data_IF_786672062728
#
_entry.id   IF_786672062728
#
_cell.length_a   1.000
_cell.length_b   1.000
_cell.length_c   1.000
_cell.angle_alpha   90.00
_cell.angle_beta   90.00
_cell.angle_gamma   90.00
#
_symmetry.space_group_name_H-M   'P 1'
#
loop_
_entity.id
_entity.type
_entity.pdbx_description
1 polymer ?
#
# COMPACT_ATOMS: atom_id res chain seq x y z
N UNK A 1 14.11 -7.27 21.06
CA UNK A 1 14.77 -6.38 20.53
C UNK A 1 14.61 -5.95 18.89
N UNK A 2 14.57 -7.16 18.30
CA UNK A 2 14.39 -7.28 17.43
C UNK A 2 12.81 -6.85 16.70
N UNK A 3 12.30 -6.86 17.20
CA UNK A 3 10.53 -6.52 16.68
C UNK A 3 10.37 -4.83 16.64
N UNK A 4 11.01 -4.39 17.74
CA UNK A 4 11.22 -2.74 17.96
C UNK A 4 12.17 -1.74 16.62
N UNK A 5 13.10 -2.65 16.06
CA UNK A 5 13.68 -2.22 14.65
C UNK A 5 12.42 -2.39 13.63
N UNK A 6 11.97 -3.68 13.40
CA UNK A 6 10.99 -3.75 12.30
C UNK A 6 9.75 -2.62 12.13
N UNK A 7 9.36 -2.28 13.21
CA UNK A 7 8.61 -1.21 13.36
C UNK A 7 8.99 0.13 12.70
N UNK A 8 10.04 0.51 12.82
CA UNK A 8 10.61 1.68 12.12
C UNK A 8 10.70 1.80 10.60
N UNK A 9 11.21 0.62 10.39
CA UNK A 9 11.64 -0.03 8.76
C UNK A 9 10.24 -0.04 8.22
N UNK A 10 9.10 -0.55 8.89
CA UNK A 10 7.97 -0.07 8.17
C UNK A 10 7.33 1.14 8.33
N UNK A 11 7.40 2.00 9.25
CA UNK A 11 6.74 3.17 9.29
C UNK A 11 7.80 4.35 8.09
N UNK A 12 8.89 3.92 7.76
CA UNK A 12 9.95 4.54 6.77
C UNK A 12 9.69 4.02 5.42
N UNK A 13 9.31 2.51 5.33
CA UNK A 13 8.41 2.15 4.04
C UNK A 13 7.65 2.29 3.91
N UNK A 14 6.34 3.16 4.80
CA UNK A 14 5.59 3.49 4.47
C UNK A 14 5.32 4.65 4.26
N UNK A 15 6.52 5.96 4.62
CA UNK A 15 6.07 7.10 4.35
C UNK A 15 6.94 6.83 2.47
N UNK A 16 7.75 5.93 2.56
CA UNK A 16 8.75 6.03 1.24
C UNK A 16 7.65 6.33 0.24
N UNK A 17 6.64 4.36 0.45
CA UNK A 17 5.66 3.99 -0.43
C UNK A 17 4.47 5.37 -0.65
N UNK A 18 4.31 6.43 0.30
CA UNK A 18 3.24 7.39 0.06
C UNK A 18 4.12 8.25 -0.66
N UNK A 19 5.35 8.98 -0.39
CA UNK A 19 5.86 9.86 -1.13
C UNK A 19 6.59 9.48 -2.69
N UNK A 20 6.75 8.60 -2.73
CA UNK A 20 7.08 8.13 -4.28
C UNK A 20 6.09 8.09 -5.18
N UNK A 21 5.34 7.41 -5.29
CA UNK A 21 4.09 7.48 -6.18
C UNK A 21 3.66 8.99 -6.35
N UNK A 22 3.32 9.59 -4.75
CA UNK A 22 2.55 11.05 -4.94
C UNK A 22 3.66 11.97 -5.72
N UNK A 23 4.72 12.02 -5.54
CA UNK A 23 5.70 12.30 -6.89
C UNK A 23 5.86 12.54 -7.89
N UNK A 24 4.81 11.73 -8.49
CA UNK A 24 4.66 11.44 -10.05
C UNK A 24 3.53 11.86 -10.17
N UNK A 25 2.09 11.42 -9.54
CA UNK A 25 0.94 11.26 -9.49
C UNK A 25 0.33 13.03 -9.45
N UNK A 26 1.14 13.68 -8.33
CA UNK A 26 0.36 15.29 -8.24
C UNK A 26 1.08 15.99 -9.47
N UNK A 27 2.42 15.79 -10.15
CA UNK A 27 2.72 17.01 -11.01
C UNK A 27 1.90 16.38 -12.28
N UNK A 28 1.37 14.91 -12.63
CA UNK A 28 0.65 14.51 -13.33
C UNK A 28 -0.62 15.02 -13.81
N UNK A 29 -1.52 14.81 -12.43
CA UNK A 29 -2.66 15.12 -11.86
C UNK A 29 -2.62 17.56 -12.22
N UNK A 30 -1.30 18.14 -11.82
CA UNK A 30 -1.27 19.44 -12.22
C UNK A 30 -1.72 19.25 -13.44
N UNK A 31 -1.01 19.01 -14.33
CA UNK A 31 -0.56 19.52 -15.64
C UNK A 31 -1.93 18.38 -17.05
N UNK A 32 -2.60 17.78 -16.83
CA UNK A 32 -3.55 16.92 -17.09
C UNK A 32 -5.08 16.73 -16.31
N UNK A 33 -4.68 17.33 -15.47
CA UNK A 33 -6.35 17.23 -14.25
C UNK A 33 -6.33 16.10 -14.08
N UNK A 34 -7.70 15.54 -13.67
CA UNK A 34 -8.43 14.73 -12.93
C UNK A 34 -8.56 13.44 -13.72
N UNK A 35 -8.21 13.33 -15.33
CA UNK A 35 -8.79 12.65 -16.36
C UNK A 35 -8.23 10.77 -16.27
N UNK A 36 -8.90 9.97 -15.56
CA UNK A 36 -8.94 9.09 -16.06
C UNK A 36 -8.91 8.15 -16.85
N UNK A 37 -9.53 8.57 -17.70
CA UNK A 37 -9.70 8.18 -19.36
C UNK A 37 -7.62 8.10 -19.89
N UNK A 38 -7.59 9.61 -19.91
CA UNK A 38 -6.01 9.73 -19.97
C UNK A 38 -4.77 8.76 -19.22
N UNK A 39 -5.10 8.90 -17.66
CA UNK A 39 -4.27 7.91 -17.20
C UNK A 39 -4.28 6.25 -17.75
N UNK A 40 -5.45 5.73 -17.50
CA UNK A 40 -5.37 4.47 -18.13
C UNK A 40 -4.70 4.16 -19.52
N UNK A 41 -5.16 5.37 -20.22
CA UNK A 41 -4.46 4.93 -21.79
C UNK A 41 -2.94 5.25 -21.62
N UNK A 42 -2.44 6.37 -20.85
CA UNK A 42 -0.96 6.32 -20.71
C UNK A 42 -0.50 5.14 -19.92
N UNK A 43 -0.96 4.65 -18.86
CA UNK A 43 -0.75 3.41 -18.25
C UNK A 43 -0.50 1.89 -18.49
N UNK A 44 -0.74 2.10 -20.09
CA UNK A 44 -1.18 0.58 -20.75
C UNK A 44 -1.02 1.04 -22.11
N UNK A 45 0.19 2.46 -22.34
CA UNK A 45 0.15 2.90 -24.04
C UNK A 45 1.29 1.73 -24.23
N UNK A 46 2.42 1.57 -23.37
CA UNK A 46 3.44 0.63 -23.72
C UNK A 46 3.06 -0.95 -22.82
N UNK A 47 3.76 -1.98 -23.29
CA UNK A 47 3.58 -3.54 -22.67
C UNK A 47 4.04 -3.51 -21.76
N UNK A 48 5.44 -2.81 -21.34
CA UNK A 48 5.83 -2.95 -20.30
C UNK A 48 5.46 -1.81 -19.05
N UNK A 49 4.75 -0.63 -19.13
CA UNK A 49 3.93 0.16 -18.42
C UNK A 49 2.60 -0.94 -18.27
N UNK A 50 1.92 -1.48 -18.94
CA UNK A 50 0.65 -2.35 -19.16
C UNK A 50 1.06 -3.37 -17.81
N UNK A 51 1.94 -3.98 -18.10
CA UNK A 51 2.46 -5.30 -17.03
C UNK A 51 2.73 -4.57 -15.74
N UNK A 52 3.55 -3.64 -15.86
CA UNK A 52 3.85 -3.12 -14.15
C UNK A 52 2.04 -2.67 -13.57
N UNK A 53 1.57 -2.33 -14.24
CA UNK A 53 -0.11 -1.49 -13.30
C UNK A 53 -1.13 -3.30 -13.55
N UNK A 54 -0.48 -4.04 -14.10
CA UNK A 54 -1.43 -5.63 -13.80
C UNK A 54 -0.91 -6.25 -12.63
N UNK A 55 0.68 -6.26 -12.76
CA UNK A 55 1.12 -6.40 -11.48
C UNK A 55 0.65 -5.96 -10.20
N UNK A 56 1.06 -4.75 -10.25
CA UNK A 56 0.60 -3.77 -8.92
C UNK A 56 -0.95 -4.17 -8.85
N UNK A 57 -1.51 -4.05 -9.27
CA UNK A 57 -3.45 -4.62 -9.21
C UNK A 57 -3.84 -6.01 -8.92
N UNK A 58 -2.78 -6.85 -9.05
CA UNK A 58 -3.18 -8.52 -8.78
C UNK A 58 -2.74 -8.44 -7.24
N UNK A 59 -1.16 -7.52 -7.02
CA UNK A 59 -0.57 -7.22 -5.58
C UNK A 59 -1.80 -7.10 -4.91
N UNK A 60 -2.47 -5.85 -5.31
CA UNK A 60 -3.28 -5.05 -4.27
C UNK A 60 -4.50 -6.01 -3.73
N UNK A 61 -5.14 -6.88 -5.07
CA UNK A 61 -5.89 -7.72 -4.96
C UNK A 61 -5.79 -8.70 -3.41
N UNK A 62 -4.73 -9.64 -3.72
CA UNK A 62 -3.63 -10.30 -2.94
C UNK A 62 -3.15 -9.85 -1.59
N UNK A 63 -2.93 -8.64 -1.45
CA UNK A 63 -3.02 -7.95 -0.24
C UNK A 63 -4.44 -7.76 0.52
N UNK A 64 -5.09 -7.14 0.10
CA UNK A 64 -6.23 -7.06 0.35
C UNK A 64 -7.12 -8.48 1.23
N UNK A 65 -6.82 -9.52 0.17
CA UNK A 65 -7.06 -10.86 0.69
C UNK A 65 -6.67 -11.00 1.75
N UNK A 66 -5.31 -10.97 2.17
CA UNK A 66 -4.21 -11.35 3.01
C UNK A 66 -4.49 -10.08 4.26
N UNK A 67 -4.74 -9.12 4.28
CA UNK A 67 -5.18 -8.01 5.66
C UNK A 67 -6.49 -9.11 6.11
N UNK A 68 -7.19 -8.94 5.46
CA UNK A 68 -8.67 -9.81 5.56
C UNK A 68 -8.43 -11.22 6.64
N UNK A 69 -7.66 -12.09 5.68
CA UNK A 69 -7.52 -13.19 6.35
C UNK A 69 -6.64 -13.09 7.83
N UNK A 70 -5.57 -12.46 7.14
CA UNK A 70 -4.50 -12.57 8.73
C UNK A 70 -4.62 -11.97 10.05
N UNK A 71 -5.26 -10.40 9.62
CA UNK A 71 -5.62 -9.70 10.27
C UNK A 71 -6.78 -10.19 10.97
N UNK A 72 -7.87 -10.84 10.50
CA UNK A 72 -9.33 -11.31 11.17
C UNK A 72 -9.00 -12.84 12.08
N UNK A 73 -7.70 -13.46 11.89
CA UNK A 73 -7.49 -14.66 12.07
C UNK A 73 -6.25 -14.08 13.57
N UNK A 74 -6.00 -13.55 13.93
CA UNK A 74 -5.37 -12.32 14.67
C UNK A 74 -6.07 -11.52 15.76
N UNK A 75 -6.89 -11.08 15.25
CA UNK A 75 -7.74 -10.48 16.07
C UNK A 75 -7.35 -8.84 15.99
N UNK A 76 -6.94 -8.56 15.18
CA UNK A 76 -6.47 -7.08 14.84
C UNK A 76 -7.63 -6.10 14.78
N UNK A 77 -7.51 -4.97 15.32
CA UNK A 77 -8.58 -3.88 14.77
C UNK A 77 -7.71 -2.78 13.96
N UNK A 78 -9.01 -1.79 13.26
CA UNK A 78 -8.63 -1.01 12.26
C UNK A 78 -8.07 -1.86 10.88
N UNK A 79 -8.51 -3.13 10.62
CA UNK A 79 -7.66 -3.55 9.35
C UNK A 79 -8.34 -2.46 8.12
N UNK A 80 -9.47 -1.81 7.78
CA UNK A 80 -9.54 -1.02 7.04
C UNK A 80 -8.77 0.11 6.73
N UNK A 81 -7.45 0.43 7.85
CA UNK A 81 -6.99 1.37 7.41
C UNK A 81 -5.93 1.29 6.83
N UNK A 82 -4.75 -0.10 6.24
CA UNK A 82 -4.30 -0.62 5.24
C UNK A 82 -5.04 -0.81 4.17
N UNK A 83 -6.56 -0.99 4.51
CA UNK A 83 -6.96 -1.63 2.55
C UNK A 83 -7.13 0.05 2.01
N UNK A 84 -7.83 0.65 3.04
CA UNK A 84 -8.02 2.36 2.44
C UNK A 84 -6.51 2.87 1.92
N UNK A 85 -5.57 2.69 2.24
CA UNK A 85 -4.10 2.68 1.84
C UNK A 85 -3.83 2.48 0.58
N UNK A 86 -4.06 0.93 0.56
CA UNK A 86 -4.00 0.03 -0.41
C UNK A 86 -4.60 0.70 -1.76
N UNK A 87 -5.79 0.81 -1.47
CA UNK A 87 -6.58 1.93 -2.10
C UNK A 87 -6.41 3.18 -3.04
N UNK A 88 -5.84 4.17 -2.59
CA UNK A 88 -5.42 5.54 -2.81
C UNK A 88 -4.04 5.63 -3.03
N UNK A 89 -3.16 4.81 -2.44
CA UNK A 89 -2.00 5.07 -2.70
C UNK A 89 -1.40 3.88 -3.41
N UNK A 90 -1.94 2.76 -2.68
CA UNK A 90 -1.21 1.35 -3.73
C UNK A 90 -0.56 0.61 -2.85
N UNK A 91 -0.13 -0.82 -3.36
CA UNK A 91 0.61 -1.61 -1.82
C UNK A 91 2.02 -1.47 -1.52
N UNK A 92 2.39 -0.24 -2.13
CA UNK A 92 3.84 0.02 -1.41
C UNK A 92 3.14 0.95 0.05
N UNK A 93 2.53 1.43 0.19
CA UNK A 93 1.60 1.96 1.36
C UNK A 93 0.75 0.64 1.99
N UNK A 94 -0.15 0.28 1.41
CA UNK A 94 -0.67 -0.97 2.14
C UNK A 94 0.21 -1.75 3.46
N UNK A 95 0.70 -2.60 2.15
CA UNK A 95 1.27 -3.26 2.95
C UNK A 95 2.44 -2.69 4.40
N UNK A 96 3.14 -1.82 4.23
CA UNK A 96 4.27 -2.02 5.25
C UNK A 96 2.70 -0.94 6.22
N UNK A 97 2.00 -0.32 6.25
CA UNK A 97 0.94 -0.10 7.00
C UNK A 97 0.53 -1.78 7.98
N UNK A 98 0.44 -2.60 7.10
CA UNK A 98 -0.67 -3.88 7.94
C UNK A 98 0.56 -4.06 8.51
N UNK A 99 1.79 -4.45 8.01
CA UNK A 99 3.07 -5.06 8.91
C UNK A 99 3.36 -4.22 10.01
N UNK A 100 2.84 -2.89 9.91
CA UNK A 100 3.37 -2.07 11.34
C UNK A 100 2.21 -2.34 11.75
N UNK A 101 0.67 -1.83 12.36
CA UNK A 101 0.27 -2.67 12.70
C UNK A 101 0.08 -4.00 13.66
N UNK A 102 0.27 -5.07 12.87
CA UNK A 102 0.79 -6.36 13.06
C UNK A 102 1.69 -6.38 14.03
N UNK A 103 3.01 -5.38 13.75
CA UNK A 103 4.06 -5.27 14.64
C UNK A 103 3.57 -4.78 16.25
N UNK A 104 2.64 -3.36 15.99
CA UNK A 104 2.29 -3.00 17.74
C UNK A 104 1.31 -4.08 18.05
N UNK A 105 -0.10 -4.90 17.46
CA UNK A 105 -0.19 -5.53 17.69
C UNK A 105 0.03 -6.73 18.38
N UNK A 106 1.29 -7.68 18.08
CA UNK A 106 2.20 -8.26 18.75
C UNK A 106 2.58 -7.86 20.03
N UNK A 107 3.12 -6.80 19.92
CA UNK A 107 4.07 -5.79 21.26
C UNK A 107 2.91 -5.71 22.13
N UNK A 108 1.92 -5.16 21.92
CA UNK A 108 0.83 -5.42 22.97
C UNK A 108 0.39 -6.59 23.65
N UNK A 109 0.40 -7.87 23.11
CA UNK A 109 0.03 -9.41 23.14
C UNK A 109 1.37 -9.54 24.46
N UNK A 110 2.70 -9.75 24.25
CA UNK A 110 3.91 -9.85 25.09
C UNK A 110 3.56 -8.82 25.81
N UNK A 111 3.46 -7.90 26.50
CA UNK A 111 3.67 -7.08 27.71
C UNK A 111 2.07 -7.32 28.80
#
# INVERSE_FOLDING_TARGET
MEVKRLKYVYGILALLGTILPYSQFIPWVSEHGPNLSLLIGEASQTRIGAFAWLDVAVSAAVLIAFIGYEGSRKGMKWLWVPIIGTLTVGVSLGLPLFLLQREIHLEKKRG
#
